data_IF_113555493324
#
_entry.id   IF_113555493324
#
_cell.length_a   1.000
_cell.length_b   1.000
_cell.length_c   1.000
_cell.angle_alpha   90.00
_cell.angle_beta   90.00
_cell.angle_gamma   90.00
#
_symmetry.space_group_name_H-M   'P 1'
#
loop_
_entity.id
_entity.type
_entity.pdbx_description
1 polymer ?
#
# COMPACT_ATOMS: atom_id res chain seq x y z
N UNK A 1 -30.03 12.53 13.34
CA UNK A 1 -28.36 11.83 13.64
C UNK A 1 -27.97 11.94 12.22
N UNK A 2 -26.97 12.69 11.88
CA UNK A 2 -25.79 12.58 10.70
C UNK A 2 -25.19 10.99 10.74
N UNK A 3 -25.19 10.37 9.60
CA UNK A 3 -25.07 9.08 9.55
C UNK A 3 -23.71 8.95 8.62
N UNK A 4 -22.44 9.08 9.37
CA UNK A 4 -20.97 8.63 8.21
C UNK A 4 -21.04 7.31 8.08
N UNK A 5 -20.05 6.82 6.04
CA UNK A 5 -19.66 5.98 6.48
C UNK A 5 -18.63 6.13 5.38
N UNK A 6 -17.48 5.35 6.13
CA UNK A 6 -15.93 5.64 5.83
C UNK A 6 -15.05 4.24 5.12
N UNK A 7 -14.88 4.08 3.96
CA UNK A 7 -14.50 3.38 3.45
C UNK A 7 -12.64 3.31 3.55
N UNK A 8 -12.09 2.52 4.53
CA UNK A 8 -10.61 2.42 4.52
C UNK A 8 -10.10 3.11 5.98
N UNK A 9 -9.55 2.15 6.74
CA UNK A 9 -9.33 2.29 8.09
C UNK A 9 -7.90 2.80 8.38
N UNK A 10 -7.15 3.24 7.22
CA UNK A 10 -5.76 4.00 7.47
C UNK A 10 -5.18 5.07 8.06
N UNK A 11 -4.74 5.67 6.92
CA UNK A 11 -4.14 7.31 7.18
C UNK A 11 -5.19 8.24 6.87
N UNK A 12 -5.68 8.20 5.61
CA UNK A 12 -7.01 9.22 5.55
C UNK A 12 -8.28 8.84 6.31
N UNK A 13 -8.62 8.06 6.00
CA UNK A 13 -10.11 7.54 6.39
C UNK A 13 -10.68 7.52 8.16
N UNK A 14 -8.83 6.88 8.87
CA UNK A 14 -9.49 7.69 10.23
C UNK A 14 -9.15 9.02 10.60
N UNK A 15 -7.83 9.79 9.79
CA UNK A 15 -8.61 11.07 10.01
C UNK A 15 -10.07 11.61 9.72
N UNK A 16 -10.11 11.17 8.85
CA UNK A 16 -11.36 12.04 8.64
C UNK A 16 -12.75 11.49 9.49
N UNK A 17 -13.08 10.44 9.72
CA UNK A 17 -13.56 10.04 10.96
C UNK A 17 -13.20 10.66 11.96
N UNK A 18 -11.84 10.54 12.89
CA UNK A 18 -12.07 11.50 14.24
C UNK A 18 -12.25 13.12 13.79
N UNK A 19 -12.07 13.61 12.86
CA UNK A 19 -12.68 15.02 12.25
C UNK A 19 -14.00 15.35 12.71
N UNK A 20 -14.51 14.14 11.59
CA UNK A 20 -16.05 14.67 11.55
C UNK A 20 -16.60 14.21 13.35
N UNK A 21 -16.28 13.64 13.96
CA UNK A 21 -16.44 13.24 15.57
C UNK A 21 -16.26 14.61 16.56
N UNK A 22 -14.91 15.55 16.40
CA UNK A 22 -14.43 16.70 16.54
C UNK A 22 -15.86 17.53 16.54
N UNK A 23 -16.01 17.64 14.89
CA UNK A 23 -16.54 18.48 14.50
C UNK A 23 -18.35 18.46 15.21
N UNK A 24 -18.80 17.17 14.92
CA UNK A 24 -19.99 17.08 15.70
C UNK A 24 -19.90 15.58 15.75
N UNK A 25 -19.87 15.49 17.68
CA UNK A 25 -19.81 14.52 18.54
C UNK A 25 -21.23 13.16 18.89
N UNK A 26 -22.54 14.24 17.93
CA UNK A 26 -23.60 13.51 17.93
C UNK A 26 -23.85 12.55 16.56
N UNK A 27 -22.95 12.49 15.64
CA UNK A 27 -22.58 12.01 14.61
C UNK A 27 -22.59 10.40 14.46
N UNK A 28 -22.83 9.54 13.90
CA UNK A 28 -23.18 8.35 13.34
C UNK A 28 -21.77 8.17 12.74
N UNK A 29 -20.58 8.07 13.02
CA UNK A 29 -19.30 7.53 12.22
C UNK A 29 -19.02 6.43 12.14
N UNK A 30 -19.21 5.24 11.17
CA UNK A 30 -18.92 3.89 10.63
C UNK A 30 -17.33 3.77 9.89
N UNK A 31 -16.16 3.19 10.37
CA UNK A 31 -15.12 3.32 9.35
C UNK A 31 -14.72 1.53 8.97
N UNK A 32 -15.38 1.44 7.84
CA UNK A 32 -14.91 -0.29 6.75
C UNK A 32 -13.48 -0.28 6.27
N UNK A 33 -12.72 -1.36 7.23
CA UNK A 33 -11.90 -1.37 6.30
C UNK A 33 -11.63 -3.38 6.30
N UNK A 34 -11.16 -3.25 5.04
CA UNK A 34 -10.90 -4.83 4.29
C UNK A 34 -9.67 -5.47 5.56
N UNK A 35 -8.75 -4.86 5.81
CA UNK A 35 -7.97 -5.37 6.66
C UNK A 35 -8.54 -5.54 8.30
N UNK A 36 -7.28 -6.64 8.78
CA UNK A 36 -7.65 -6.71 9.94
C UNK A 36 -6.81 -5.35 11.14
N UNK A 37 -6.00 -4.64 10.42
CA UNK A 37 -5.90 -3.37 11.20
C UNK A 37 -6.20 -1.80 10.31
N UNK A 38 -6.10 -1.41 11.63
CA UNK A 38 -6.02 0.43 11.14
C UNK A 38 -4.97 0.88 11.69
N UNK A 39 -4.99 1.93 11.31
CA UNK A 39 -4.12 3.40 11.78
C UNK A 39 -2.37 2.72 11.78
N UNK A 40 -1.93 1.99 11.15
CA UNK A 40 -0.54 1.40 11.17
C UNK A 40 -0.11 2.56 10.00
N UNK A 41 1.65 2.65 10.88
CA UNK A 41 2.62 3.07 10.05
C UNK A 41 2.35 2.44 8.69
N UNK A 42 2.59 3.07 7.91
CA UNK A 42 2.43 2.66 6.55
C UNK A 42 4.13 3.31 6.15
N UNK A 43 4.80 4.00 6.15
CA UNK A 43 6.00 4.17 6.42
C UNK A 43 7.36 3.48 7.29
N UNK A 44 6.95 2.90 7.95
CA UNK A 44 7.12 1.80 9.17
C UNK A 44 7.66 0.64 8.50
N UNK A 45 6.78 0.34 7.55
CA UNK A 45 7.11 -1.16 7.31
C UNK A 45 8.62 -1.60 6.81
N UNK A 46 9.11 -0.67 5.81
CA UNK A 46 10.54 -1.03 5.43
C UNK A 46 11.80 -1.24 6.60
N UNK A 47 11.63 -0.31 7.81
CA UNK A 47 12.33 -0.46 8.70
C UNK A 47 11.91 -1.18 9.38
N UNK A 48 10.61 -1.48 9.81
CA UNK A 48 9.91 -3.21 10.36
C UNK A 48 10.75 -4.45 10.02
N UNK A 49 10.73 -4.65 8.54
CA UNK A 49 12.01 -5.61 7.60
C UNK A 49 13.33 -4.98 8.01
N UNK A 50 13.92 -4.16 8.08
CA UNK A 50 15.28 -4.10 8.73
C UNK A 50 15.94 -3.84 10.38
N UNK A 51 14.59 -4.41 10.67
CA UNK A 51 14.71 -4.37 12.71
C UNK A 51 14.47 -3.41 13.29
N UNK A 52 14.70 -1.75 12.77
CA UNK A 52 14.57 -0.48 13.41
C UNK A 52 13.37 -0.50 14.36
N UNK A 53 12.68 -1.21 13.29
CA UNK A 53 11.12 -1.46 14.67
C UNK A 53 11.18 -2.79 14.61
N UNK A 54 10.96 -3.49 15.83
CA UNK A 54 11.44 -4.71 16.39
C UNK A 54 10.40 -5.50 16.14
N UNK A 55 8.89 -4.77 16.65
CA UNK A 55 7.78 -5.86 16.83
C UNK A 55 6.81 -5.22 15.80
N UNK A 56 5.58 -6.28 15.45
CA UNK A 56 4.76 -6.19 14.80
C UNK A 56 4.00 -5.07 15.43
N UNK A 57 3.41 -5.26 16.52
CA UNK A 57 2.87 -3.90 17.09
C UNK A 57 3.28 -2.91 17.25
N UNK A 58 4.46 -2.57 17.11
CA UNK A 58 4.96 -1.30 17.01
C UNK A 58 4.61 -0.26 15.44
N UNK A 59 4.18 -0.81 14.86
CA UNK A 59 3.31 -0.57 13.63
C UNK A 59 2.12 -0.26 13.95
N UNK A 60 1.35 -0.91 14.70
CA UNK A 60 -0.02 -0.04 14.59
C UNK A 60 -0.09 0.97 16.03
N UNK A 61 -0.17 1.99 15.58
CA UNK A 61 -0.48 2.70 16.02
C UNK A 61 -1.77 3.17 17.23
N UNK A 62 -2.95 2.53 15.97
CA UNK A 62 -4.33 2.25 17.14
C UNK A 62 -4.78 1.05 16.73
N UNK A 63 -5.27 0.40 17.62
CA UNK A 63 -5.82 -0.60 17.91
C UNK A 63 -7.36 -0.76 17.35
N UNK A 64 -8.31 -0.86 16.88
CA UNK A 64 -9.75 -0.60 16.89
C UNK A 64 -10.47 -0.41 18.37
N UNK A 65 -10.17 -1.00 19.50
CA UNK A 65 -10.98 -0.24 20.20
C UNK A 65 -10.06 1.04 20.85
N UNK A 66 -8.94 1.09 20.75
CA UNK A 66 -8.03 2.27 21.17
C UNK A 66 -8.70 3.02 20.35
N UNK A 67 -8.82 3.64 18.89
CA UNK A 67 -9.23 4.14 18.11
C UNK A 67 -10.76 4.81 18.39
N UNK A 68 -11.87 3.89 18.48
CA UNK A 68 -13.23 4.33 19.18
C UNK A 68 -13.08 4.77 20.33
N UNK A 69 -11.85 4.59 21.10
CA UNK A 69 -12.75 5.23 22.86
C UNK A 69 -12.11 6.28 22.73
N UNK A 70 -10.83 6.92 21.50
CA UNK A 70 -10.18 8.18 21.49
C UNK A 70 -10.97 9.05 20.55
N UNK A 71 -11.84 8.63 19.79
CA UNK A 71 -12.62 9.15 18.74
C UNK A 71 -14.39 9.13 18.86
N UNK A 72 -14.43 8.37 19.46
CA UNK A 72 -15.93 8.06 19.62
C UNK A 72 -16.29 7.68 18.09
N UNK A 73 -15.53 7.03 17.31
CA UNK A 73 -16.13 6.44 15.56
C UNK A 73 -15.97 5.13 16.17
N UNK A 74 -16.66 3.91 15.22
CA UNK A 74 -16.65 3.07 14.94
C UNK A 74 -15.80 2.38 14.14
N UNK A 75 -15.35 1.37 14.53
CA UNK A 75 -14.47 0.87 13.48
C UNK A 75 -14.47 -0.62 12.56
N UNK A 76 -14.51 -1.35 11.47
CA UNK A 76 -15.29 -2.12 11.65
C UNK A 76 -14.11 -3.33 10.66
N UNK A 77 -13.04 -3.77 11.16
CA UNK A 77 -11.87 -4.29 10.53
C UNK A 77 -12.52 -5.94 9.29
N UNK A 78 -11.68 -6.46 8.29
CA UNK A 78 -12.47 -7.06 7.70
C UNK A 78 -13.67 -7.54 6.74
N UNK A 79 -13.94 -5.98 6.76
CA UNK A 79 -15.02 -5.65 5.95
C UNK A 79 -14.31 -4.81 4.44
N UNK A 80 -14.95 -5.88 3.50
CA UNK A 80 -14.51 -5.33 2.56
C UNK A 80 -15.71 -4.48 1.57
N UNK A 81 -15.39 -3.36 0.98
CA UNK A 81 -16.52 -2.91 0.38
C UNK A 81 -16.50 -3.28 -1.21
N UNK A 82 -17.06 -3.67 -1.70
CA UNK A 82 -17.96 -4.62 -2.74
C UNK A 82 -18.53 -3.35 -4.33
N UNK A 83 -19.52 -2.70 -3.63
CA UNK A 83 -19.84 -1.54 -4.08
C UNK A 83 -20.62 -0.88 -3.47
N UNK A 84 -21.09 0.33 -4.63
CA UNK A 84 -21.93 1.59 -3.92
C UNK A 84 -23.24 1.96 -4.38
N UNK A 85 -24.62 1.94 -3.99
CA UNK A 85 -25.20 2.64 -5.02
C UNK A 85 -25.47 3.53 -4.32
N UNK A 86 -25.54 5.23 -5.25
CA UNK A 86 -25.81 5.99 -4.62
C UNK A 86 -26.90 6.74 -4.87
N UNK A 87 -28.00 6.43 -5.46
CA UNK A 87 -29.83 6.19 -5.48
C UNK A 87 -30.01 5.69 -4.14
N UNK A 88 -29.98 4.91 -3.78
CA UNK A 88 -30.51 4.40 -2.74
C UNK A 88 -29.80 5.06 -1.35
N UNK A 89 -28.50 5.25 -1.59
CA UNK A 89 -27.19 5.60 -0.59
C UNK A 89 -27.15 4.25 0.66
N UNK A 90 -26.44 3.51 0.27
CA UNK A 90 -25.98 2.08 0.69
C UNK A 90 -24.37 2.28 -0.13
N UNK A 91 -23.76 1.09 0.70
CA UNK A 91 -22.33 0.57 0.95
C UNK A 91 -22.87 -1.16 0.63
N UNK A 92 -22.53 -1.76 -0.21
CA UNK A 92 -22.29 -3.21 -0.22
C UNK A 92 -21.11 -3.97 0.34
N UNK A 93 -21.03 -4.19 1.54
CA UNK A 93 -19.91 -4.88 2.38
C UNK A 93 -19.94 -6.49 2.67
N UNK A 94 -18.60 -6.90 2.21
CA UNK A 94 -18.31 -8.44 2.53
C UNK A 94 -17.49 -8.74 3.51
N UNK A 95 -17.59 -9.48 4.38
CA UNK A 95 -16.75 -9.77 5.64
C UNK A 95 -15.82 -11.13 5.32
N UNK A 96 -14.47 -11.17 5.93
CA UNK A 96 -14.06 -12.12 5.64
C UNK A 96 -14.43 -13.43 6.33
N UNK A 97 -15.67 -13.78 6.76
CA UNK A 97 -16.29 -14.84 6.87
C UNK A 97 -16.95 -15.09 5.27
N UNK A 98 -17.10 -14.30 4.33
CA UNK A 98 -18.23 -14.44 3.35
C UNK A 98 -19.50 -13.76 3.47
N UNK A 99 -19.66 -13.56 4.59
CA UNK A 99 -21.04 -12.71 4.58
C UNK A 99 -21.22 -11.46 3.84
N UNK A 100 -22.36 -11.36 3.00
CA UNK A 100 -22.67 -10.29 2.66
C UNK A 100 -23.43 -9.00 3.21
N UNK A 101 -23.20 -7.84 3.24
CA UNK A 101 -24.69 -7.30 4.05
C UNK A 101 -24.30 -5.95 3.20
N UNK A 102 -25.23 -4.90 3.48
CA UNK A 102 -25.68 -3.32 3.30
C UNK A 102 -25.84 -2.34 4.39
N UNK A 103 -24.47 -1.49 4.27
CA UNK A 103 -24.78 -0.24 5.41
C UNK A 103 -25.61 0.94 4.35
N UNK A 104 -26.45 2.05 5.37
CA UNK A 104 -26.65 2.50 4.33
C UNK A 104 -26.08 3.98 5.09
N UNK A 105 -25.76 5.22 4.04
CA UNK A 105 -25.40 6.31 4.77
C UNK A 105 -26.24 7.33 4.52
N UNK A 106 -25.57 8.67 5.23
CA UNK A 106 -26.30 10.59 4.77
C UNK A 106 -25.23 10.64 3.68
N UNK A 107 -23.62 10.48 4.06
CA UNK A 107 -22.22 10.53 3.26
C UNK A 107 -21.20 9.83 3.30
N UNK A 108 -21.15 9.75 2.39
CA UNK A 108 -19.91 8.40 2.20
C UNK A 108 -18.58 8.96 2.09
N UNK A 109 -17.48 8.79 2.40
CA UNK A 109 -15.98 8.77 2.84
C UNK A 109 -15.18 7.64 1.66
N UNK A 110 -14.80 7.70 0.61
CA UNK A 110 -13.84 6.75 -0.11
C UNK A 110 -12.34 7.00 0.17
N UNK A 111 -12.12 6.40 0.95
CA UNK A 111 -10.38 6.21 1.31
C UNK A 111 -9.67 5.34 1.47
N UNK A 112 -10.03 4.43 0.30
CA UNK A 112 -9.91 2.90 0.07
C UNK A 112 -8.10 2.78 -0.26
N UNK A 113 -7.53 3.93 -0.83
CA UNK A 113 -6.36 3.98 -1.19
C UNK A 113 -5.64 3.06 -2.06
N UNK A 114 -4.66 2.19 -2.26
CA UNK A 114 -3.86 2.03 -3.41
C UNK A 114 -3.30 0.72 -3.21
N UNK A 115 -3.10 0.01 -4.20
CA UNK A 115 -2.93 -1.37 -4.27
C UNK A 115 -1.68 -1.39 -5.08
N UNK A 116 -0.59 -2.47 -4.70
CA UNK A 116 0.78 -2.34 -5.08
C UNK A 116 0.55 -2.92 -6.90
N UNK A 117 1.11 -2.47 -7.55
CA UNK A 117 1.55 -2.68 -9.33
C UNK A 117 2.32 -3.96 -9.13
N UNK A 118 1.31 -4.78 -9.69
CA UNK A 118 2.38 -6.33 -10.16
C UNK A 118 2.33 -6.52 -11.70
N UNK A 119 3.38 -5.97 -12.36
CA UNK A 119 3.29 -6.46 -13.51
C UNK A 119 2.56 -7.84 -14.42
N UNK A 120 2.34 -8.02 -15.47
CA UNK A 120 2.03 -9.21 -15.89
C UNK A 120 2.98 -9.92 -16.51
N UNK A 121 4.09 -9.96 -15.83
CA UNK A 121 5.36 -11.00 -16.08
C UNK A 121 5.20 -12.53 -15.28
N UNK A 122 6.16 -13.64 -15.99
CA UNK A 122 6.00 -14.60 -15.25
C UNK A 122 7.46 -14.57 -13.82
N UNK A 123 6.32 -15.37 -12.86
CA UNK A 123 7.07 -15.66 -11.59
C UNK A 123 6.86 -14.88 -10.65
N UNK A 124 5.99 -14.18 -11.01
CA UNK A 124 6.02 -13.08 -9.79
C UNK A 124 4.78 -13.34 -8.30
N UNK A 125 4.00 -14.59 -9.06
CA UNK A 125 3.54 -15.35 -7.46
C UNK A 125 4.79 -16.07 -7.06
N UNK A 126 6.13 -16.54 -7.37
CA UNK A 126 7.40 -17.52 -7.21
C UNK A 126 6.94 -16.88 -5.23
N UNK A 127 7.15 -18.35 -4.48
CA UNK A 127 7.80 -17.80 -3.21
C UNK A 127 9.21 -16.92 -2.95
N UNK A 128 8.91 -15.71 -2.30
CA UNK A 128 10.26 -14.92 -2.50
C UNK A 128 9.93 -14.03 -3.20
N UNK A 129 8.90 -14.04 -3.54
CA UNK A 129 8.48 -11.96 -4.42
C UNK A 129 7.35 -12.00 -3.60
N UNK A 130 7.54 -10.35 -2.90
CA UNK A 130 7.01 -9.72 -2.25
C UNK A 130 6.66 -8.19 -2.52
N UNK A 131 4.96 -7.87 -2.09
CA UNK A 131 5.26 -6.40 -2.16
C UNK A 131 5.03 -5.68 -1.06
N UNK A 132 5.59 -4.95 -0.32
CA UNK A 132 5.03 -4.27 0.75
C UNK A 132 4.26 -3.04 1.31
N UNK A 133 2.82 -3.45 1.69
CA UNK A 133 1.79 -2.20 1.54
C UNK A 133 1.04 -2.60 3.28
N UNK A 134 1.25 -3.73 3.29
CA UNK A 134 0.18 -3.57 4.87
C UNK A 134 1.73 -4.25 6.04
N UNK A 135 1.22 -4.31 7.39
CA UNK A 135 1.87 -4.75 8.19
C UNK A 135 1.95 -6.40 8.15
N UNK A 136 1.52 -7.31 7.27
CA UNK A 136 1.31 -8.70 7.16
C UNK A 136 2.50 -8.93 5.86
N UNK A 137 2.31 -8.13 5.18
CA UNK A 137 3.65 -8.16 3.64
C UNK A 137 4.99 -8.21 4.49
N UNK A 138 5.30 -7.54 5.39
CA UNK A 138 6.10 -6.15 6.17
C UNK A 138 7.22 -7.93 7.05
N UNK A 139 6.22 -8.39 8.07
CA UNK A 139 6.05 -9.60 8.46
C UNK A 139 6.45 -10.82 7.90
N UNK A 140 5.88 -10.91 6.59
CA UNK A 140 6.36 -11.99 5.72
C UNK A 140 7.60 -12.34 5.14
N UNK A 141 7.82 -10.63 4.33
CA UNK A 141 8.94 -10.68 4.05
C UNK A 141 10.30 -10.77 5.20
N UNK A 142 10.32 -10.00 5.97
CA UNK A 142 11.33 -10.25 7.42
C UNK A 142 11.34 -11.64 7.33
N UNK A 143 10.58 -12.63 7.74
CA UNK A 143 10.22 -13.82 8.44
C UNK A 143 10.95 -14.50 7.11
N UNK A 144 10.54 -14.65 5.65
CA UNK A 144 11.40 -14.89 4.64
C UNK A 144 12.68 -14.72 4.61
N UNK A 145 13.18 -13.39 4.94
CA UNK A 145 14.93 -13.01 5.09
C UNK A 145 15.41 -13.66 5.85
N UNK A 146 14.72 -14.00 7.56
CA UNK A 146 15.60 -14.24 8.11
C UNK A 146 15.24 -16.12 8.10
N UNK A 147 14.28 -16.77 7.21
CA UNK A 147 14.05 -18.24 8.10
C UNK A 147 14.97 -18.97 6.50
N UNK A 148 15.15 -18.45 5.62
CA UNK A 148 15.32 -18.47 4.44
C UNK A 148 17.06 -18.33 4.21
N UNK A 149 17.53 -17.87 5.18
CA UNK A 149 19.19 -17.17 5.21
C UNK A 149 19.32 -16.18 4.16
N UNK A 150 18.88 -15.33 3.53
CA UNK A 150 18.58 -14.82 2.66
C UNK A 150 19.97 -13.66 2.51
N UNK A 151 20.53 -13.59 1.13
CA UNK A 151 21.74 -12.82 0.61
C UNK A 151 22.21 -12.04 -0.37
N UNK A 152 21.05 -12.46 -1.26
CA UNK A 152 21.15 -11.37 -2.82
C UNK A 152 19.57 -11.12 -2.22
N UNK A 153 19.06 -9.86 -2.87
CA UNK A 153 17.56 -9.02 -2.99
C UNK A 153 18.02 -8.46 -4.44
N UNK A 154 16.77 -8.25 -5.24
CA UNK A 154 16.52 -7.72 -5.94
C UNK A 154 14.98 -6.36 -5.68
N UNK A 155 15.61 -5.47 -5.85
CA UNK A 155 14.19 -4.38 -5.55
C UNK A 155 13.48 -3.93 -6.91
N UNK A 156 12.57 -4.09 -7.28
CA UNK A 156 11.99 -3.77 -8.69
C UNK A 156 11.24 -1.96 -7.97
N UNK A 157 11.87 -1.27 -8.55
CA UNK A 157 11.34 0.13 -8.55
C UNK A 157 12.21 0.80 -7.96
N UNK A 158 13.06 1.87 -7.80
CA UNK A 158 13.80 2.96 -7.70
C UNK A 158 13.10 4.23 -6.62
N UNK A 159 11.05 3.65 -6.46
CA UNK A 159 10.78 5.13 -5.71
C UNK A 159 11.04 4.97 -4.23
N UNK A 160 10.73 5.66 -3.64
CA UNK A 160 10.59 5.95 -2.21
C UNK A 160 10.46 4.61 -1.64
N UNK A 161 9.64 3.70 -1.77
CA UNK A 161 9.58 2.73 -0.91
C UNK A 161 10.83 1.80 -1.86
N UNK A 162 11.18 1.70 -2.62
CA UNK A 162 11.66 0.41 -3.21
C UNK A 162 13.44 0.89 -2.85
N UNK A 163 13.93 1.87 -2.49
CA UNK A 163 14.82 2.51 -1.85
C UNK A 163 15.03 2.23 -0.31
N UNK A 164 13.89 2.74 0.27
CA UNK A 164 13.64 2.59 1.54
C UNK A 164 14.22 0.86 2.27
N UNK A 165 13.22 -0.17 1.34
CA UNK A 165 13.35 -1.36 1.75
C UNK A 165 14.72 -1.96 1.27
N UNK A 166 15.15 -1.31 0.19
CA UNK A 166 16.75 -1.83 -0.22
C UNK A 166 17.44 -1.29 0.60
N UNK A 167 17.70 -0.26 1.24
CA UNK A 167 18.70 0.48 2.24
C UNK A 167 18.40 -0.27 3.64
N UNK A 168 16.96 -0.88 4.49
CA UNK A 168 17.03 -1.63 5.27
C UNK A 168 17.41 -3.46 5.18
N UNK A 169 17.49 -3.95 3.56
CA UNK A 169 17.92 -4.70 3.44
C UNK A 169 19.53 -4.94 2.97
N UNK A 170 19.57 -3.86 2.89
CA UNK A 170 21.62 -4.05 3.00
C UNK A 170 21.97 -3.64 4.54
N UNK A 171 21.25 -3.15 5.62
CA UNK A 171 21.21 -2.93 6.82
C UNK A 171 21.29 -4.74 7.85
N UNK A 172 20.63 -5.15 7.06
CA UNK A 172 20.48 -6.40 7.51
C UNK A 172 21.79 -7.66 6.57
N UNK A 173 22.26 -6.72 6.00
CA UNK A 173 23.70 -7.73 5.76
C UNK A 173 23.35 -8.25 3.95
N UNK A 174 22.46 -7.81 3.14
CA UNK A 174 21.91 -8.59 1.64
C UNK A 174 22.85 -7.48 0.71
N UNK A 175 23.22 -8.54 -0.33
CA UNK A 175 23.42 -7.38 -1.37
C UNK A 175 22.51 -7.24 -2.15
N UNK A 176 22.14 -5.67 -2.42
CA UNK A 176 20.83 -5.39 -2.83
C UNK A 176 21.91 -4.57 -4.15
N UNK A 177 20.52 -5.27 -5.29
CA UNK A 177 20.14 -4.68 -6.29
C UNK A 177 19.25 -4.03 -6.46
N UNK A 178 19.01 -2.54 -7.16
CA UNK A 178 17.67 -1.94 -7.49
C UNK A 178 17.42 -2.17 -8.70
N UNK A 179 16.62 -2.31 -9.58
CA UNK A 179 16.40 -1.85 -11.23
C UNK A 179 15.04 -1.07 -11.35
N UNK A 180 15.29 -0.35 -12.53
CA UNK A 180 13.91 0.30 -12.87
C UNK A 180 14.07 0.90 -14.05
N UNK A 181 13.04 0.79 -14.60
CA UNK A 181 12.39 1.23 -16.47
C UNK A 181 13.05 2.35 -16.22
N UNK A 182 12.89 3.50 -15.72
CA UNK A 182 13.29 4.39 -15.53
C UNK A 182 14.46 5.25 -15.73
N UNK A 183 14.94 5.85 -16.69
CA UNK A 183 16.50 6.75 -16.81
C UNK A 183 16.98 7.24 -15.24
N UNK A 184 16.40 7.31 -14.32
CA UNK A 184 16.86 7.93 -13.12
C UNK A 184 15.92 7.18 -12.21
N UNK A 185 16.37 7.27 -10.66
CA UNK A 185 15.60 6.78 -9.51
C UNK A 185 14.92 8.37 -9.22
N UNK A 186 14.06 7.53 -8.53
CA UNK A 186 12.62 9.02 -8.00
C UNK A 186 11.84 9.65 -9.08
N UNK A 187 12.09 9.37 -10.30
CA UNK A 187 11.78 10.46 -11.31
C UNK A 187 10.81 11.25 -11.74
N UNK A 188 9.80 11.05 -10.49
CA UNK A 188 8.43 12.04 -10.08
C UNK A 188 8.62 13.03 -8.98
N UNK A 189 10.07 12.52 -8.38
CA UNK A 189 10.10 13.51 -7.00
C UNK A 189 10.95 14.48 -6.88
N UNK A 190 12.39 14.01 -8.02
CA UNK A 190 14.05 14.77 -7.74
C UNK A 190 14.00 14.94 -9.44
N UNK A 191 14.50 16.06 -9.75
CA UNK A 191 14.96 16.51 -11.44
C UNK A 191 16.52 15.55 -11.43
N UNK A 192 17.29 15.32 -12.93
CA UNK A 192 18.13 14.61 -13.42
C UNK A 192 19.62 14.73 -12.29
N UNK A 193 19.77 16.35 -11.57
CA UNK A 193 20.64 16.92 -10.85
C UNK A 193 21.17 16.03 -9.47
N UNK A 194 19.35 16.27 -8.68
CA UNK A 194 19.47 15.40 -7.13
C UNK A 194 19.14 14.34 -7.64
N UNK A 195 19.03 13.37 -8.50
CA UNK A 195 18.48 12.19 -8.67
C UNK A 195 19.87 11.47 -8.71
N UNK A 196 21.26 11.76 -9.79
CA UNK A 196 22.15 11.55 -9.79
C UNK A 196 23.35 11.86 -8.16
N UNK A 197 22.84 12.51 -8.21
CA UNK A 197 23.68 12.90 -6.63
C UNK A 197 23.03 12.01 -5.45
N UNK A 198 21.84 11.86 -5.63
CA UNK A 198 21.47 10.26 -4.47
C UNK A 198 21.76 9.14 -4.93
N UNK A 199 21.77 8.66 -6.37
CA UNK A 199 22.37 7.66 -6.64
C UNK A 199 23.40 7.57 -6.71
N UNK A 200 24.73 8.04 -6.53
CA UNK A 200 25.99 8.38 -6.57
C UNK A 200 25.75 7.93 -4.61
N UNK A 201 25.11 8.52 -3.70
CA UNK A 201 25.26 8.54 -2.66
C UNK A 201 25.12 6.69 -1.95
N UNK A 202 23.99 6.54 -3.03
CA UNK A 202 23.59 4.82 -2.80
C UNK A 202 24.50 3.87 -3.14
N UNK A 203 25.09 4.65 -4.71
CA UNK A 203 26.78 3.23 -4.65
C UNK A 203 27.63 3.51 -3.87
N UNK A 204 28.09 4.74 -3.61
CA UNK A 204 29.15 4.66 -2.41
C UNK A 204 28.87 3.92 -0.62
N UNK A 205 27.43 3.52 -0.74
CA UNK A 205 27.32 2.97 0.34
C UNK A 205 26.88 1.47 0.14
N UNK A 206 27.08 1.11 -1.03
CA UNK A 206 27.73 -0.40 -1.30
C UNK A 206 26.14 -1.02 -2.46
N UNK A 207 25.08 -0.07 -2.81
CA UNK A 207 23.77 -0.38 -3.32
C UNK A 207 24.18 -0.22 -4.82
N UNK A 208 23.28 -1.63 -5.13
CA UNK A 208 23.87 -1.78 -7.05
C UNK A 208 22.43 -0.70 -7.45
N UNK A 209 22.18 0.04 -7.88
CA UNK A 209 21.02 1.06 -8.47
C UNK A 209 21.57 0.55 -10.50
N UNK A 210 20.43 0.18 -10.56
CA UNK A 210 20.21 -0.37 -12.29
C UNK A 210 19.12 0.92 -12.79
N UNK A 211 19.69 1.43 -13.60
CA UNK A 211 18.05 2.39 -14.40
C UNK A 211 18.38 2.19 -15.91
N UNK A 212 16.73 2.30 -16.37
CA UNK A 212 16.87 2.24 -17.75
C UNK A 212 16.89 0.36 -17.80
N UNK A 213 16.63 -0.07 -17.26
CA UNK A 213 16.41 -1.52 -16.54
C UNK A 213 14.98 -2.49 -16.35
N UNK A 214 14.55 -3.02 -17.32
CA UNK A 214 13.07 -3.27 -17.15
C UNK A 214 13.30 -4.85 -16.93
N UNK A 215 12.28 -5.02 -15.74
CA UNK A 215 11.60 -6.45 -15.67
C UNK A 215 11.14 -7.24 -16.10
N UNK A 216 12.11 -8.37 -17.03
CA UNK A 216 10.83 -8.94 -18.05
C UNK A 216 10.17 -11.02 -17.24
N UNK A 217 10.87 -10.58 -16.02
CA UNK A 217 10.66 -12.01 -15.51
C UNK A 217 11.10 -12.49 -14.66
N UNK A 218 10.46 -13.47 -13.38
CA UNK A 218 11.29 -13.81 -11.84
C UNK A 218 11.25 -15.53 -12.51
N UNK A 219 12.56 -15.96 -12.54
CA UNK A 219 12.96 -17.61 -12.50
C UNK A 219 13.41 -18.11 -11.57
N UNK A 220 13.11 -19.35 -11.35
CA UNK A 220 13.23 -20.33 -9.96
C UNK A 220 12.74 -22.22 -10.25
N UNK A 221 13.22 -22.50 -9.21
CA UNK A 221 12.77 -23.81 -9.03
C UNK A 221 11.91 -24.00 -7.54
N UNK A 222 10.43 -23.97 -7.74
CA UNK A 222 9.84 -23.23 -6.74
C UNK A 222 10.13 -22.31 -5.88
N UNK A 223 10.78 -21.15 -5.75
CA UNK A 223 11.01 -20.13 -5.30
C UNK A 223 11.91 -19.06 -6.33
N UNK A 224 11.86 -18.06 -6.16
CA UNK A 224 12.57 -17.14 -6.93
C UNK A 224 14.25 -17.76 -6.66
N UNK A 225 14.72 -17.11 -7.50
CA UNK A 225 16.19 -17.64 -7.47
C UNK A 225 17.34 -16.13 -8.82
N UNK A 226 16.22 -15.87 -9.37
CA UNK A 226 16.78 -14.63 -10.57
C UNK A 226 15.52 -13.67 -11.01
N UNK A 227 15.95 -12.95 -10.96
CA UNK A 227 15.70 -12.20 -11.83
C UNK A 227 15.65 -11.60 -13.20
N UNK A 228 15.59 -12.04 -14.57
CA UNK A 228 15.16 -11.61 -15.78
C UNK A 228 14.84 -10.03 -15.92
N UNK A 229 16.03 -9.24 -17.01
CA UNK A 229 15.77 -7.99 -17.41
C UNK A 229 16.28 -8.32 -18.91
N UNK A 230 15.91 -6.55 -19.23
CA UNK A 230 16.43 -6.52 -20.69
C UNK A 230 17.63 -5.99 -21.12
N UNK A 231 18.58 -5.73 -20.07
CA UNK A 231 19.69 -5.98 -19.86
C UNK A 231 20.66 -6.61 -18.90
N UNK A 232 19.84 -7.75 -18.59
CA UNK A 232 20.45 -9.11 -18.08
C UNK A 232 19.88 -9.87 -17.19
N UNK A 233 20.59 -10.87 -15.71
CA UNK A 233 20.19 -11.34 -15.19
C UNK A 233 20.92 -11.32 -14.18
N UNK A 234 20.06 -11.05 -12.87
CA UNK A 234 20.35 -10.66 -11.23
C UNK A 234 19.98 -12.22 -10.09
N UNK A 235 21.05 -12.70 -10.02
CA UNK A 235 20.81 -13.94 -8.63
C UNK A 235 19.70 -12.54 -7.42
N UNK A 236 18.71 -13.69 -6.76
CA UNK A 236 17.91 -13.08 -5.64
C UNK A 236 17.22 -14.04 -5.06
N UNK A 237 17.27 -14.13 -3.55
CA UNK A 237 17.13 -14.84 -2.91
C UNK A 237 15.35 -14.58 -2.50
N UNK A 238 15.30 -13.33 -2.62
CA UNK A 238 13.85 -12.42 -2.08
C UNK A 238 13.76 -11.41 -3.58
N UNK A 239 12.65 -11.05 -4.06
CA UNK A 239 12.51 -10.17 -4.73
C UNK A 239 10.80 -8.76 -4.23
N UNK A 240 11.97 -7.54 -4.44
CA UNK A 240 10.42 -6.66 -3.76
C UNK A 240 9.92 -6.01 -5.14
N UNK A 241 8.89 -6.01 -5.04
CA UNK A 241 8.29 -5.61 -6.09
C UNK A 241 7.67 -4.26 -5.72
N UNK A 242 8.45 -2.97 -6.00
CA UNK A 242 7.98 -1.24 -5.80
C UNK A 242 8.08 -0.69 -7.06
N UNK A 243 7.14 -1.23 -8.28
CA UNK A 243 7.23 -0.62 -9.15
C UNK A 243 6.11 0.12 -9.33
N UNK A 244 5.16 0.57 -8.40
CA UNK A 244 3.90 1.51 -8.02
C UNK A 244 3.26 0.77 -7.52
N UNK A 245 1.72 2.13 -7.57
CA UNK A 245 0.87 1.66 -7.10
C UNK A 245 -0.38 1.74 -8.22
N UNK A 246 -1.92 1.16 -7.60
CA UNK A 246 -3.09 1.79 -8.33
C UNK A 246 -4.09 1.72 -7.72
N UNK A 247 -4.94 2.62 -8.04
CA UNK A 247 -5.87 2.67 -6.85
C UNK A 247 -7.08 1.39 -6.48
N UNK A 248 -7.69 1.79 -5.24
CA UNK A 248 -8.21 0.62 -4.94
C UNK A 248 -9.54 0.69 -5.24
N UNK A 249 -9.56 0.80 -6.30
CA UNK A 249 -11.56 1.27 -6.78
C UNK A 249 -12.15 0.20 -8.15
N UNK A 250 -10.95 -0.67 -7.95
CA UNK A 250 -11.90 -1.53 -9.08
C UNK A 250 -13.34 -1.85 -8.67
N UNK A 251 -13.69 -2.20 -7.66
CA UNK A 251 -15.10 -2.35 -6.97
C UNK A 251 -16.09 -0.81 -6.91
N UNK A 252 -15.93 0.03 -7.53
CA UNK A 252 -16.79 1.34 -8.41
C UNK A 252 -16.89 1.08 -9.88
N UNK A 253 -16.24 0.74 -10.27
CA UNK A 253 -15.99 0.68 -11.72
C UNK A 253 -17.99 0.84 -12.55
N UNK A 254 -18.55 0.23 -11.91
CA UNK A 254 -20.06 0.47 -12.63
C UNK A 254 -20.76 1.24 -11.59
N UNK A 255 -20.28 2.14 -10.54
CA UNK A 255 -21.07 3.07 -9.25
C UNK A 255 -21.56 4.39 -10.07
N UNK A 256 -21.41 4.89 -11.44
CA UNK A 256 -21.12 5.77 -11.74
C UNK A 256 -20.79 6.87 -11.29
N UNK A 257 -19.74 6.76 -10.76
CA UNK A 257 -18.43 7.87 -10.54
C UNK A 257 -17.89 8.06 -11.62
N UNK A 258 -17.20 9.39 -11.65
CA UNK A 258 -16.15 9.64 -12.26
C UNK A 258 -14.76 9.34 -12.19
N UNK A 259 -14.11 9.05 -13.01
CA UNK A 259 -12.68 8.41 -12.63
C UNK A 259 -11.82 8.65 -13.80
N UNK A 260 -10.51 9.06 -13.84
CA UNK A 260 -9.64 8.95 -14.79
C UNK A 260 -8.36 7.83 -14.65
N UNK A 261 -8.57 6.29 -14.89
CA UNK A 261 -7.70 5.51 -14.51
C UNK A 261 -7.59 4.44 -13.18
N UNK A 262 -8.56 5.00 -12.70
CA UNK A 262 -8.91 4.24 -11.73
C UNK A 262 -9.01 5.22 -10.73
N UNK A 263 -8.63 6.57 -10.57
CA UNK A 263 -8.16 7.60 -9.69
C UNK A 263 -10.01 8.25 -9.77
N UNK A 264 -10.32 8.45 -8.90
CA UNK A 264 -11.53 9.30 -8.63
C UNK A 264 -11.50 10.87 -8.97
N UNK A 265 -12.28 11.13 -9.66
CA UNK A 265 -12.20 13.01 -9.97
C UNK A 265 -13.03 13.54 -8.79
N UNK A 266 -12.43 14.24 -7.85
CA UNK A 266 -13.12 15.14 -6.76
C UNK A 266 -12.53 16.86 -7.38
N UNK A 267 -13.32 17.73 -6.62
CA UNK A 267 -13.54 19.08 -6.86
C UNK A 267 -12.87 19.41 -5.66
N UNK A 268 -12.42 20.88 -5.38
CA UNK A 268 -11.72 21.56 -4.26
C UNK A 268 -11.74 21.35 -2.85
N UNK A 269 -13.66 20.12 -2.62
CA UNK A 269 -14.01 20.26 -1.04
C UNK A 269 -13.82 18.22 -1.05
N UNK A 270 -12.91 17.79 -1.84
CA UNK A 270 -12.87 16.60 -2.16
C UNK A 270 -14.35 15.82 -2.54
N UNK A 271 -15.60 16.64 -2.73
CA UNK A 271 -16.58 15.89 -3.24
C UNK A 271 -16.29 15.23 -4.61
N UNK A 272 -16.70 14.29 -4.99
CA UNK A 272 -17.27 13.04 -6.38
C UNK A 272 -18.21 14.03 -6.96
N UNK A 273 -18.59 13.55 -8.52
CA UNK A 273 -19.95 13.73 -9.29
C UNK A 273 -21.25 13.52 -8.51
N UNK A 274 -20.98 12.33 -7.32
CA UNK A 274 -21.83 11.94 -6.94
C UNK A 274 -22.31 12.50 -5.74
N UNK A 275 -23.73 13.08 -5.71
CA UNK A 275 -23.80 13.71 -4.22
C UNK A 275 -23.96 13.09 -3.05
N UNK A 276 -22.93 13.73 -2.22
CA UNK A 276 -23.14 13.04 -0.37
C UNK A 276 -21.69 12.19 -0.63
N UNK A 277 -21.21 12.20 -1.62
CA UNK A 277 -19.99 11.18 -1.76
C UNK A 277 -18.49 11.72 -1.90
N UNK A 278 -17.84 11.61 -1.14
CA UNK A 278 -16.69 12.51 -1.20
C UNK A 278 -15.38 11.36 -1.47
N UNK A 279 -14.20 11.72 -2.00
CA UNK A 279 -12.79 10.48 -1.96
C UNK A 279 -11.65 11.76 -1.15
N UNK A 280 -10.66 10.75 -0.73
CA UNK A 280 -9.51 10.95 -0.01
C UNK A 280 -8.60 10.13 -0.01
N UNK A 281 -7.33 10.82 0.03
CA UNK A 281 -5.99 10.12 -0.14
C UNK A 281 -5.10 10.16 -1.40
#
# INVERSE_FOLDING_TARGET
IMKYVILGGVAAGTKAAAKLKRCDRSAEVKVYTKGEDISYAGCGLPYYIGGDIPTRDALIVNTPAKYSGLTGADTFTGCEATGIDSGTKTVTLKKTSGETFTESYDKLIIATGAVPFVPPVDGTDLPGVFCVRTPDDAVHARAYVEDKKCRKAVVCGAGFIGLEVAENLMALGLNVTVIDAAPQIMPNAYDEEMADYAKRQLKAAGMRVLTSTSLKGIEGEGKAEKVVTDNGTYAADIVIMAIGVRPATAFLKDSGLEMFKGIILVDEKMQTNLPDVYAVG
#
